data_IF_768769879227
#
_entry.id   IF_768769879227
#
_cell.length_a   1.000
_cell.length_b   1.000
_cell.length_c   1.000
_cell.angle_alpha   90.00
_cell.angle_beta   90.00
_cell.angle_gamma   90.00
#
_symmetry.space_group_name_H-M   'P 1'
#
loop_
_entity.id
_entity.type
_entity.pdbx_description
1 polymer ?
#
# COMPACT_ATOMS: atom_id res chain seq x y z
N UNK A 1 -10.66 -21.57 2.08
CA UNK A 1 -10.79 -21.72 3.24
C UNK A 1 -9.82 -20.70 3.90
N UNK A 2 -8.98 -20.01 3.60
CA UNK A 2 -8.57 -18.87 4.43
C UNK A 2 -9.33 -17.70 4.76
N UNK A 3 -9.56 -17.42 3.32
CA UNK A 3 -10.73 -16.34 3.54
C UNK A 3 -11.52 -16.31 4.30
N UNK A 4 -12.90 -16.96 4.23
CA UNK A 4 -13.20 -17.88 5.00
C UNK A 4 -13.48 -17.81 6.66
N UNK A 5 -12.33 -18.58 7.22
CA UNK A 5 -11.58 -18.91 8.09
C UNK A 5 -11.17 -17.73 8.78
N UNK A 6 -10.60 -16.24 8.47
CA UNK A 6 -9.94 -15.35 8.94
C UNK A 6 -11.00 -14.18 8.84
N UNK A 7 -11.44 -13.87 8.29
CA UNK A 7 -12.58 -12.79 7.81
C UNK A 7 -14.10 -13.05 8.32
N UNK A 8 -14.59 -14.46 8.42
CA UNK A 8 -15.92 -14.89 8.95
C UNK A 8 -17.43 -14.21 8.03
N UNK A 9 -17.95 -13.56 8.86
CA UNK A 9 -19.24 -13.25 8.20
C UNK A 9 -19.15 -11.64 8.26
N UNK A 10 -17.91 -10.91 9.04
CA UNK A 10 -17.52 -9.64 9.09
C UNK A 10 -17.63 -8.71 7.95
N UNK A 11 -18.22 -7.33 7.93
CA UNK A 11 -18.12 -6.61 6.87
C UNK A 11 -17.02 -5.33 6.96
N UNK A 12 -15.64 -5.42 6.44
CA UNK A 12 -14.77 -4.92 6.67
C UNK A 12 -14.80 -3.17 5.93
N UNK A 13 -15.65 -3.45 5.19
CA UNK A 13 -16.53 -1.97 3.72
C UNK A 13 -15.34 -2.18 2.73
N UNK A 14 -15.43 -1.53 2.18
CA UNK A 14 -14.76 -0.95 0.56
C UNK A 14 -13.80 0.23 0.77
N UNK A 15 -12.24 -0.57 0.63
CA UNK A 15 -11.82 -1.74 0.26
C UNK A 15 -11.96 -2.64 1.08
N UNK A 16 -12.39 -4.04 1.04
CA UNK A 16 -12.63 -5.13 2.43
C UNK A 16 -11.32 -5.02 3.09
N UNK A 17 -11.05 -4.90 3.35
CA UNK A 17 -9.71 -4.61 4.43
C UNK A 17 -9.82 -4.68 5.86
N UNK A 18 -8.80 -5.68 5.89
CA UNK A 18 -9.03 -6.22 7.58
C UNK A 18 -7.52 -5.85 8.30
N UNK A 19 -7.63 -5.15 9.30
CA UNK A 19 -6.57 -4.61 9.75
C UNK A 19 -5.17 -5.98 10.27
N UNK A 20 -4.01 -5.56 10.12
CA UNK A 20 -2.80 -6.64 11.02
C UNK A 20 -2.96 -8.13 9.91
N UNK A 21 -4.12 -8.40 8.97
CA UNK A 21 -3.40 -9.15 8.03
C UNK A 21 -3.00 -9.13 7.08
N UNK A 22 -2.59 -10.70 6.21
CA UNK A 22 -1.49 -10.48 4.87
C UNK A 22 -2.28 -10.44 3.60
N UNK A 23 -1.90 -9.38 2.74
CA UNK A 23 -2.24 -9.34 1.49
C UNK A 23 -1.49 -9.37 0.41
N UNK A 24 -1.85 -10.08 -0.57
CA UNK A 24 -1.07 -10.01 -1.94
C UNK A 24 -1.18 -8.63 -2.53
N UNK A 25 -0.63 -7.94 -3.51
CA UNK A 25 -1.31 -6.93 -4.08
C UNK A 25 -2.35 -6.94 -5.47
N UNK A 26 -2.41 -7.93 -5.68
CA UNK A 26 -3.62 -8.52 -5.98
C UNK A 26 -4.68 -8.34 -5.36
N UNK A 27 -4.69 -8.83 -4.33
CA UNK A 27 -5.71 -8.68 -3.30
C UNK A 27 -6.95 -7.46 -3.12
N UNK A 28 -5.85 -6.40 -3.25
CA UNK A 28 -5.79 -5.14 -2.60
C UNK A 28 -6.93 -4.44 -3.97
N UNK A 29 -6.32 -5.07 -5.36
CA UNK A 29 -7.23 -4.66 -6.42
C UNK A 29 -8.71 -5.42 -6.21
N UNK A 30 -8.84 -6.89 -5.88
CA UNK A 30 -9.96 -7.31 -6.01
C UNK A 30 -10.88 -6.96 -4.76
N UNK A 31 -10.15 -6.88 -3.40
CA UNK A 31 -10.99 -6.00 -2.41
C UNK A 31 -11.53 -4.94 -2.22
N UNK A 32 -10.82 -3.61 -3.17
CA UNK A 32 -11.34 -2.49 -3.73
C UNK A 32 -11.93 -2.50 -4.75
N UNK A 33 -12.74 -3.53 -5.54
CA UNK A 33 -13.37 -3.87 -6.70
C UNK A 33 -12.87 -2.54 -7.64
N UNK A 34 -11.48 -3.17 -8.12
CA UNK A 34 -10.77 -2.30 -8.94
C UNK A 34 -11.49 -2.85 -10.55
N UNK A 35 -11.60 -1.71 -11.35
CA UNK A 35 -12.07 -2.49 -12.69
C UNK A 35 -11.84 -2.40 -13.91
N UNK A 36 -10.26 -2.36 -13.92
CA UNK A 36 -8.76 -2.44 -14.86
C UNK A 36 -8.49 -3.56 -14.62
N UNK A 37 -7.73 -4.30 -15.51
CA UNK A 37 -6.74 -5.28 -15.46
C UNK A 37 -5.83 -5.50 -14.53
N UNK A 38 -6.16 -6.86 -13.49
CA UNK A 38 -5.68 -6.42 -12.23
C UNK A 38 -3.76 -6.45 -12.43
N UNK A 39 -3.44 -6.59 -13.99
CA UNK A 39 -2.08 -6.51 -14.14
C UNK A 39 -1.61 -4.81 -13.69
N UNK A 40 -2.86 -4.38 -13.96
CA UNK A 40 -2.05 -2.57 -13.90
C UNK A 40 -1.59 -2.72 -11.80
N UNK A 41 -1.62 -3.62 -11.29
CA UNK A 41 -1.51 -3.16 -10.01
C UNK A 41 0.05 -4.13 -9.37
N UNK A 42 0.59 -4.58 -11.02
CA UNK A 42 1.94 -5.23 -10.31
C UNK A 42 3.34 -4.07 -10.76
N UNK A 43 4.30 -4.30 -9.87
CA UNK A 43 5.09 -2.92 -10.28
C UNK A 43 5.74 -1.54 -10.09
N UNK A 44 4.34 -1.24 -9.14
CA UNK A 44 4.56 -0.15 -8.83
C UNK A 44 4.16 0.29 -6.94
N UNK A 45 5.22 0.20 -6.29
CA UNK A 45 4.79 0.59 -4.79
C UNK A 45 3.50 1.73 -4.13
N UNK A 46 3.00 2.05 -5.24
CA UNK A 46 2.19 3.31 -5.03
C UNK A 46 0.75 3.18 -5.87
N UNK A 47 -0.58 2.76 -5.44
CA UNK A 47 -1.61 2.74 -6.68
C UNK A 47 -2.65 3.47 -5.78
N UNK A 48 -3.86 3.55 -6.67
CA UNK A 48 -4.95 4.00 -6.53
C UNK A 48 -5.90 3.68 -7.34
N UNK A 49 -7.37 3.56 -6.19
CA UNK A 49 -8.70 3.73 -7.03
C UNK A 49 -9.99 4.63 -6.34
N UNK A 50 -10.21 5.50 -7.13
CA UNK A 50 -10.89 6.73 -6.56
C UNK A 50 -9.83 7.25 -5.40
N UNK A 51 -10.64 7.81 -4.53
CA UNK A 51 -10.10 8.00 -3.36
C UNK A 51 -9.44 7.11 -2.20
N UNK A 52 -9.17 5.35 -2.88
CA UNK A 52 -8.41 4.89 -1.88
C UNK A 52 -6.79 4.59 -2.50
N UNK A 53 -5.96 4.75 -1.76
CA UNK A 53 -4.60 4.60 -1.90
C UNK A 53 -3.52 3.34 -1.41
N UNK A 54 -3.21 2.80 -1.88
CA UNK A 54 -2.79 1.31 -1.70
C UNK A 54 -0.92 1.64 -1.32
N UNK A 55 -0.28 2.02 -0.66
CA UNK A 55 1.19 2.04 -0.20
C UNK A 55 1.47 0.45 0.05
N UNK A 56 2.89 -0.09 -0.64
CA UNK A 56 3.44 -1.36 -1.15
C UNK A 56 4.85 -0.83 -0.14
N UNK A 57 5.06 -1.12 1.01
CA UNK A 57 6.37 -0.87 1.03
C UNK A 57 6.97 -2.49 1.38
N UNK A 58 8.32 -2.11 0.58
CA UNK A 58 9.44 -3.59 1.34
C UNK A 58 10.45 -2.43 2.33
N UNK A 59 10.75 -2.96 3.33
CA UNK A 59 11.49 -2.45 4.29
C UNK A 59 13.58 -3.59 4.20
N UNK A 60 12.75 -4.60 3.40
CA UNK A 60 14.22 -5.15 3.29
C UNK A 60 14.77 -4.10 1.55
N UNK A 61 16.05 -3.38 1.92
CA UNK A 61 16.86 -2.82 1.23
C UNK A 61 18.11 -3.95 0.82
N UNK A 62 17.97 -4.62 -0.63
CA UNK A 62 19.33 -4.93 -1.16
C UNK A 62 20.47 -4.23 -1.48
N UNK A 63 21.58 -4.68 -1.49
CA UNK A 63 22.70 -3.69 -1.29
C UNK A 63 23.18 -3.62 -2.86
N UNK A 64 22.34 -3.50 -3.77
CA UNK A 64 22.80 -2.95 -5.29
C UNK A 64 21.42 -2.07 -5.59
N UNK A 65 20.57 -1.79 -4.51
CA UNK A 65 19.12 -1.27 -5.31
C UNK A 65 19.70 0.30 -5.64
N UNK A 66 19.12 0.52 -6.84
CA UNK A 66 19.24 1.97 -7.68
C UNK A 66 18.86 3.14 -6.71
N UNK A 67 19.47 4.23 -6.74
CA UNK A 67 19.89 4.91 -5.84
C UNK A 67 18.05 5.83 -5.77
N UNK A 68 17.91 6.17 -7.43
CA UNK A 68 16.50 6.44 -7.81
C UNK A 68 15.39 5.80 -7.08
N UNK A 69 15.34 4.98 -6.74
CA UNK A 69 14.44 4.17 -5.36
C UNK A 69 15.04 3.68 -4.33
N UNK A 70 16.02 4.17 -3.79
CA UNK A 70 16.52 3.87 -2.15
C UNK A 70 15.83 4.89 -1.33
N UNK A 71 14.60 4.51 -1.23
CA UNK A 71 13.53 4.79 0.16
C UNK A 71 13.86 4.92 1.04
N UNK A 72 13.98 5.92 1.92
CA UNK A 72 14.21 6.12 3.38
C UNK A 72 12.90 5.61 4.23
N UNK A 73 12.83 4.42 3.80
CA UNK A 73 10.93 4.27 4.64
C UNK A 73 11.65 3.38 5.74
N UNK A 74 11.61 3.48 6.91
CA UNK A 74 11.21 3.23 8.33
C UNK A 74 10.23 3.70 9.42
N UNK A 75 9.93 2.71 10.50
CA UNK A 75 9.08 3.01 11.58
C UNK A 75 10.15 4.05 12.68
N UNK A 76 9.46 4.99 12.54
CA UNK A 76 10.07 6.00 13.62
C UNK A 76 9.87 5.41 15.46
N UNK A 77 7.78 4.93 15.28
CA UNK A 77 7.87 4.37 16.38
C UNK A 77 6.29 3.16 16.06
N UNK A 78 6.12 2.71 16.76
CA UNK A 78 3.96 1.94 16.62
C UNK A 78 3.52 3.33 15.99
N UNK A 79 3.50 4.36 15.98
CA UNK A 79 2.31 4.89 15.27
C UNK A 79 2.90 5.77 14.56
N UNK A 80 4.08 6.09 13.81
CA UNK A 80 4.40 6.71 13.43
C UNK A 80 5.61 6.21 12.30
N UNK A 81 5.13 6.05 10.94
CA UNK A 81 5.97 5.63 9.54
C UNK A 81 6.65 6.65 8.59
N UNK A 82 7.80 6.94 8.43
CA UNK A 82 8.21 7.67 7.30
C UNK A 82 8.22 6.79 6.04
N UNK A 83 7.74 7.59 5.27
CA UNK A 83 8.03 6.99 3.93
C UNK A 83 8.19 8.03 3.01
N UNK A 84 8.71 7.76 1.72
CA UNK A 84 8.87 8.24 0.52
C UNK A 84 8.47 7.73 -0.68
N UNK A 85 7.69 8.91 -1.15
CA UNK A 85 7.02 8.72 -2.55
C UNK A 85 7.97 8.53 -3.52
N UNK A 86 7.23 7.50 -4.53
CA UNK A 86 8.50 7.32 -6.22
C UNK A 86 8.37 8.78 -6.50
N UNK A 87 9.53 8.99 -7.35
CA UNK A 87 10.43 10.21 -7.62
C UNK A 87 9.04 10.81 -8.83
N UNK A 88 8.32 9.99 -9.29
CA UNK A 88 7.50 10.88 -10.16
C UNK A 88 6.35 11.53 -9.34
N UNK A 89 6.04 11.37 -7.91
CA UNK A 89 5.53 12.33 -7.39
C UNK A 89 5.77 13.31 -6.22
N UNK A 90 6.18 14.36 -7.09
CA UNK A 90 6.37 15.54 -6.47
C UNK A 90 5.19 16.41 -5.64
N UNK A 91 5.37 16.93 -4.93
CA UNK A 91 4.16 17.32 -3.73
C UNK A 91 3.29 17.98 -4.33
N UNK A 92 3.83 18.81 -5.04
CA UNK A 92 3.19 19.81 -6.11
C UNK A 92 1.85 19.13 -7.06
N UNK A 93 1.90 18.10 -7.60
CA UNK A 93 1.49 17.09 -8.13
C UNK A 93 0.11 16.73 -7.61
N UNK A 94 -0.77 16.79 -8.21
CA UNK A 94 -2.18 16.85 -7.91
C UNK A 94 -1.95 15.10 -7.09
N UNK A 95 -1.61 13.75 -7.47
CA UNK A 95 -1.06 13.19 -6.39
C UNK A 95 -0.28 13.16 -5.13
N UNK A 96 0.61 14.32 -5.58
CA UNK A 96 1.02 14.49 -4.21
C UNK A 96 0.47 14.44 -3.48
N UNK A 97 -0.22 15.80 -3.44
CA UNK A 97 -1.44 16.73 -3.02
C UNK A 97 -2.49 15.59 -2.17
N UNK A 98 -2.73 14.68 -2.73
CA UNK A 98 -3.59 13.65 -2.26
C UNK A 98 -3.22 12.97 -1.57
N UNK A 99 -1.81 12.46 -1.27
CA UNK A 99 -0.79 12.21 0.02
C UNK A 99 -0.61 13.38 0.97
N UNK A 100 -0.11 14.22 0.88
CA UNK A 100 -0.05 15.24 1.89
C UNK A 100 -1.21 15.91 2.33
N UNK A 101 -2.27 16.32 1.84
CA UNK A 101 -3.83 16.46 2.21
C UNK A 101 -5.24 15.71 1.92
N UNK A 102 -3.86 14.33 2.55
CA UNK A 102 -5.16 13.29 2.35
C UNK A 102 -6.36 13.39 3.05
N UNK A 103 -6.33 13.65 4.37
CA UNK A 103 -7.32 14.14 5.29
C UNK A 103 -8.87 15.13 4.73
N UNK A 104 -8.19 16.15 4.40
CA UNK A 104 -8.75 17.41 3.36
C UNK A 104 -9.21 17.08 2.35
N UNK A 105 -8.96 16.06 1.71
CA UNK A 105 -9.19 15.43 0.40
C UNK A 105 -9.99 14.61 0.41
N UNK A 106 -10.04 13.83 1.85
CA UNK A 106 -11.19 12.38 1.99
C UNK A 106 -10.29 11.33 1.12
N UNK A 107 -8.93 11.39 1.40
CA UNK A 107 -7.98 9.95 0.41
C UNK A 107 -8.06 9.59 1.66
N UNK A 108 -8.02 8.02 1.46
CA UNK A 108 -7.73 6.70 2.67
C UNK A 108 -6.17 6.51 1.63
N UNK A 109 -5.44 6.24 2.56
CA UNK A 109 -4.35 5.71 2.58
C UNK A 109 -4.18 4.47 3.71
N UNK A 110 -3.51 3.28 2.98
CA UNK A 110 -3.47 1.89 3.08
C UNK A 110 -2.26 1.40 2.71
N UNK A 111 -1.67 1.30 3.97
CA UNK A 111 -0.27 0.74 4.26
C UNK A 111 0.08 -0.55 4.30
N UNK A 112 0.52 -1.09 3.44
CA UNK A 112 1.47 -2.57 3.37
C UNK A 112 2.76 -3.07 3.46
N UNK A 113 3.45 -3.30 4.39
CA UNK A 113 4.64 -3.21 4.88
C UNK A 113 5.14 -4.65 4.78
N UNK A 114 5.90 -5.04 4.09
CA UNK A 114 6.54 -6.31 4.02
C UNK A 114 8.33 -6.27 4.88
N UNK A 115 8.52 -7.09 5.43
CA UNK A 115 9.56 -6.72 6.67
C UNK A 115 10.44 -7.76 6.24
N UNK A 116 10.15 -8.35 5.59
CA UNK A 116 11.15 -10.07 5.16
C UNK A 116 10.71 -10.52 3.51
N UNK A 117 12.11 -10.67 2.92
CA UNK A 117 11.88 -10.78 1.40
C UNK A 117 11.01 -12.49 1.72
N UNK A 118 11.86 -13.32 2.43
CA UNK A 118 10.78 -14.30 2.48
C UNK A 118 10.21 -14.31 3.71
N UNK A 119 8.86 -14.88 4.13
CA UNK A 119 7.94 -14.93 5.42
C UNK A 119 8.13 -16.18 5.32
N UNK A 120 8.61 -16.88 6.20
CA UNK A 120 8.63 -18.30 6.42
C UNK A 120 7.54 -18.82 6.76
N UNK A 121 6.92 -19.78 5.95
CA UNK A 121 5.95 -20.71 5.64
C UNK A 121 6.05 -21.83 6.43
#
# INVERSE_FOLDING_TARGET
FRYEKEFKEDYYGVPHLKLYEQYQMGDAALLSNYRKSHSAFRGSGLLSNGNDYFLFIDLHKEEDIKESINYHDEFINERIFQWQTPNSTAPSSERGKNIVFNQDRGIHLHLFIRKYKEIDG
#
